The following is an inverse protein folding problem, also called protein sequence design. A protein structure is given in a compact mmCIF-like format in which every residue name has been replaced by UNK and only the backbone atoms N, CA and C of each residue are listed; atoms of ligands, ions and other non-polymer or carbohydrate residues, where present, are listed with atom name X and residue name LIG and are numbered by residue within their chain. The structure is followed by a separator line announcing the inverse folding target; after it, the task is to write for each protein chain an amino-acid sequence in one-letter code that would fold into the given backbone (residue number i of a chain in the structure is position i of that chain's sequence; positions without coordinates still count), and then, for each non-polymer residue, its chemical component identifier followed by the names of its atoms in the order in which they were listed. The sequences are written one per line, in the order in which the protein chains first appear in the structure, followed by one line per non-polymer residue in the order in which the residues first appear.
data_IF_999489140578
#
_entry.id   IF_999489140578
#
_cell.length_a   1.000
_cell.length_b   1.000
_cell.length_c   1.000
_cell.angle_alpha   90.00
_cell.angle_beta   90.00
_cell.angle_gamma   90.00
#
_symmetry.space_group_name_H-M   'P 1'
#
loop_
_entity.id
_entity.type
_entity.pdbx_description
1 polymer ?
#
# COMPACT_ATOMS: atom_id res chain seq x y z
N UNK A 1 -24.29 42.46 -27.00
CA UNK A 1 -23.03 41.91 -27.96
C UNK A 1 -21.95 40.83 -27.68
N UNK A 2 -21.43 40.18 -28.15
CA UNK A 2 -20.97 39.17 -27.28
C UNK A 2 -19.94 39.05 -26.60
N UNK A 3 -19.87 37.90 -25.10
CA UNK A 3 -18.75 37.32 -24.95
C UNK A 3 -18.54 36.18 -26.07
N UNK A 4 -17.03 36.35 -26.05
CA UNK A 4 -16.78 34.61 -27.30
C UNK A 4 -16.09 33.71 -25.30
N UNK A 5 -16.60 32.89 -25.03
CA UNK A 5 -15.74 31.59 -24.57
C UNK A 5 -15.75 30.79 -25.62
N UNK A 6 -14.23 30.53 -25.58
CA UNK A 6 -14.22 28.92 -26.30
C UNK A 6 -12.92 28.52 -25.51
N UNK A 7 -13.07 28.17 -24.25
CA UNK A 7 -11.85 26.72 -23.78
C UNK A 7 -11.75 25.74 -24.75
N UNK A 8 -10.60 25.53 -25.87
CA UNK A 8 -10.86 24.31 -26.63
C UNK A 8 -10.55 23.28 -25.67
N UNK A 9 -10.75 21.97 -25.55
CA UNK A 9 -10.34 20.57 -24.77
C UNK A 9 -9.24 20.64 -25.64
N UNK A 10 -7.38 20.86 -25.23
CA UNK A 10 -6.40 19.83 -25.58
C UNK A 10 -6.66 18.98 -25.91
N UNK A 11 -7.27 18.16 -26.95
CA UNK A 11 -6.98 16.79 -26.84
C UNK A 11 -6.00 16.48 -27.84
N UNK A 12 -4.75 16.04 -27.49
CA UNK A 12 -3.70 15.58 -28.24
C UNK A 12 -2.22 16.44 -27.68
N UNK A 13 -2.05 15.00 -27.04
CA UNK A 13 -0.77 14.95 -26.10
C UNK A 13 0.52 15.06 -27.08
N UNK A 14 1.34 16.01 -27.66
CA UNK A 14 2.39 15.64 -28.40
C UNK A 14 3.40 15.42 -27.16
N UNK A 15 4.14 13.80 -27.36
CA UNK A 15 5.05 13.65 -26.96
C UNK A 15 6.40 14.84 -26.72
N UNK A 16 6.25 15.81 -27.04
CA UNK A 16 7.73 16.77 -27.18
C UNK A 16 7.60 17.91 -26.47
N UNK A 17 6.39 18.65 -25.83
CA UNK A 17 6.08 19.22 -24.90
C UNK A 17 6.20 19.68 -23.88
N UNK A 18 6.87 20.10 -23.33
CA UNK A 18 6.91 20.32 -21.39
C UNK A 18 5.93 20.80 -21.09
N UNK A 19 5.16 20.68 -20.36
CA UNK A 19 4.42 21.80 -19.82
C UNK A 19 4.48 21.38 -18.02
N UNK A 20 4.13 22.33 -17.20
CA UNK A 20 3.93 22.42 -15.63
C UNK A 20 2.29 22.61 -15.39
N UNK A 21 1.66 22.07 -14.45
CA UNK A 21 0.40 22.38 -14.27
C UNK A 21 1.25 22.42 -12.81
N UNK A 22 -0.23 23.50 -12.07
CA UNK A 22 -0.21 23.30 -10.82
C UNK A 22 -1.68 23.79 -9.72
N UNK A 23 -2.05 23.59 -8.81
CA UNK A 23 -3.44 24.19 -8.18
C UNK A 23 -3.12 24.04 -6.50
N UNK A 24 -4.50 24.54 -5.79
CA UNK A 24 -5.34 24.39 -5.15
C UNK A 24 -6.83 24.00 -4.72
N UNK A 25 -6.66 23.12 -3.99
CA UNK A 25 -8.10 22.73 -3.36
C UNK A 25 -8.78 23.98 -2.83
N UNK A 26 -10.05 24.08 -3.47
CA UNK A 26 -10.99 25.30 -3.08
C UNK A 26 -11.04 26.66 -4.13
N UNK A 27 -10.25 26.96 -4.84
CA UNK A 27 -9.58 28.06 -5.52
C UNK A 27 -10.58 27.92 -6.84
N UNK A 28 -11.68 29.19 -6.45
CA UNK A 28 -12.55 29.30 -8.08
C UNK A 28 -11.81 29.36 -9.63
N UNK A 29 -10.52 29.19 -9.84
CA UNK A 29 -10.05 29.05 -10.99
C UNK A 29 -8.65 28.23 -10.84
N UNK A 30 -9.13 26.98 -10.95
CA UNK A 30 -8.07 25.97 -10.66
C UNK A 30 -7.00 25.65 -11.24
N UNK A 31 -6.51 26.38 -12.50
CA UNK A 31 -5.12 26.40 -13.23
C UNK A 31 -5.37 27.86 -13.18
N UNK A 32 -4.25 28.14 -11.97
CA UNK A 32 -3.32 29.30 -11.56
C UNK A 32 -1.87 29.38 -12.05
N UNK A 33 -1.29 29.91 -13.43
CA UNK A 33 -0.14 30.10 -13.35
C UNK A 33 1.07 30.62 -12.42
N UNK A 34 1.25 29.75 -12.03
CA UNK A 34 2.39 30.12 -11.18
C UNK A 34 3.96 30.47 -11.24
N UNK A 35 3.71 31.79 -11.26
CA UNK A 35 5.08 32.64 -11.04
C UNK A 35 5.75 32.41 -9.78
N UNK A 36 7.16 31.84 -9.80
CA UNK A 36 7.90 31.54 -8.47
C UNK A 36 8.41 33.03 -8.21
N UNK A 37 9.39 33.28 -7.31
CA UNK A 37 9.75 34.80 -7.06
C UNK A 37 11.66 34.65 -6.85
N UNK A 38 11.84 34.17 -8.04
CA UNK A 38 13.28 34.14 -7.87
C UNK A 38 14.18 33.48 -9.49
N UNK A 39 14.21 33.92 -10.29
CA UNK A 39 14.79 33.43 -11.75
C UNK A 39 13.89 32.65 -12.60
N UNK A 40 12.72 33.79 -12.64
CA UNK A 40 11.19 33.03 -12.52
C UNK A 40 10.86 32.62 -14.29
N UNK A 41 9.78 31.37 -14.16
CA UNK A 41 9.12 30.68 -15.17
C UNK A 41 7.89 31.64 -15.42
N UNK A 42 7.51 31.82 -16.40
CA UNK A 42 6.20 31.77 -16.75
C UNK A 42 5.62 31.45 -18.66
N UNK A 43 4.71 30.89 -18.82
CA UNK A 43 4.55 30.35 -20.06
C UNK A 43 3.13 30.75 -20.43
N UNK A 44 3.53 31.47 -21.44
CA UNK A 44 2.94 31.92 -22.55
C UNK A 44 3.54 32.62 -23.49
N UNK A 45 4.18 31.66 -24.59
CA UNK A 45 4.90 32.03 -25.72
C UNK A 45 6.70 32.15 -25.37
N UNK A 46 7.15 30.84 -25.73
CA UNK A 46 8.55 30.47 -25.65
C UNK A 46 9.67 29.53 -26.17
N UNK A 47 10.69 29.60 -26.48
CA UNK A 47 11.85 28.66 -27.08
C UNK A 47 13.33 28.56 -26.67
N UNK A 48 14.09 27.52 -27.00
CA UNK A 48 15.42 27.81 -26.20
C UNK A 48 16.07 28.44 -27.17
N UNK A 49 17.30 29.15 -26.41
CA UNK A 49 18.52 29.49 -27.16
C UNK A 49 19.59 30.11 -26.24
N UNK A 50 20.83 29.49 -26.17
CA UNK A 50 21.54 29.75 -24.68
C UNK A 50 21.38 29.18 -23.90
N UNK A 51 20.26 28.34 -23.16
CA UNK A 51 20.21 27.95 -21.87
C UNK A 51 18.49 28.62 -21.31
N UNK A 52 18.16 29.71 -22.52
CA UNK A 52 16.34 30.51 -22.26
C UNK A 52 15.31 30.03 -23.17
N UNK A 53 14.02 30.13 -22.15
CA UNK A 53 13.39 29.56 -23.42
C UNK A 53 12.38 30.69 -23.88
N UNK A 54 12.37 31.74 -25.29
CA UNK A 54 11.59 32.40 -25.37
C UNK A 54 11.55 32.34 -26.82
N UNK A 55 9.43 32.60 -27.49
CA UNK A 55 9.26 32.72 -28.61
C UNK A 55 9.32 31.67 -30.00
N UNK A 56 8.71 30.75 -30.23
CA UNK A 56 9.01 30.02 -31.68
C UNK A 56 10.07 29.45 -32.57
N UNK A 57 9.63 28.49 -33.30
CA UNK A 57 10.44 27.23 -33.52
C UNK A 57 11.86 27.24 -33.00
N UNK A 58 11.80 26.09 -32.32
CA UNK A 58 13.42 25.90 -31.33
C UNK A 58 13.42 25.83 -30.01
N UNK A 59 12.61 24.51 -29.69
CA UNK A 59 12.06 24.61 -28.34
C UNK A 59 13.04 23.95 -27.25
N UNK A 60 13.53 24.09 -26.52
CA UNK A 60 13.80 23.45 -25.30
C UNK A 60 13.84 23.81 -23.54
N UNK A 61 13.11 22.81 -22.88
CA UNK A 61 13.11 23.12 -21.54
C UNK A 61 14.14 22.90 -20.59
N UNK A 62 14.41 24.02 -19.91
CA UNK A 62 15.26 24.14 -18.93
C UNK A 62 15.32 24.67 -17.63
N UNK A 63 15.06 23.75 -16.63
CA UNK A 63 15.10 24.08 -15.22
C UNK A 63 16.45 24.56 -14.73
N UNK A 64 16.39 26.24 -14.20
CA UNK A 64 17.37 27.19 -14.27
C UNK A 64 18.38 27.23 -13.29
N UNK A 65 17.99 25.88 -12.38
CA UNK A 65 18.52 25.68 -10.62
C UNK A 65 17.67 24.54 -10.10
N UNK A 66 18.28 23.77 -9.64
CA UNK A 66 17.39 22.85 -8.44
C UNK A 66 15.90 23.14 -8.31
N UNK A 67 14.99 22.06 -8.30
CA UNK A 67 13.69 22.23 -7.49
C UNK A 67 14.02 22.51 -6.37
N UNK A 68 14.37 23.08 -5.26
CA UNK A 68 14.63 23.39 -4.32
C UNK A 68 13.63 22.76 -3.34
N UNK A 69 12.36 23.24 -3.88
CA UNK A 69 11.47 23.19 -2.61
C UNK A 69 9.67 23.28 -3.64
N UNK A 70 8.93 22.25 -3.80
CA UNK A 70 7.40 23.07 -3.66
C UNK A 70 7.22 23.81 -2.42
N UNK A 71 6.51 24.86 -2.38
CA UNK A 71 5.58 25.27 -1.14
C UNK A 71 4.39 25.76 -1.32
N UNK A 72 3.44 25.33 -0.94
CA UNK A 72 1.62 26.20 -0.73
C UNK A 72 1.14 26.25 -2.15
N UNK A 73 1.22 24.70 -2.68
CA UNK A 73 0.33 23.96 -3.56
C UNK A 73 -0.22 22.44 -2.96
N UNK A 74 -0.86 22.00 -3.50
CA UNK A 74 -1.91 21.06 -3.09
C UNK A 74 -1.37 20.17 -4.15
N UNK A 75 -1.27 20.37 -5.35
CA UNK A 75 -0.44 19.37 -6.86
C UNK A 75 0.31 20.21 -7.47
N UNK A 76 1.26 19.28 -7.94
CA UNK A 76 1.96 19.65 -8.83
C UNK A 76 2.41 18.65 -10.00
N UNK A 77 2.08 18.92 -11.28
CA UNK A 77 2.47 18.02 -11.98
C UNK A 77 2.90 18.29 -13.37
N UNK A 78 4.08 17.30 -14.02
CA UNK A 78 5.04 17.53 -14.75
C UNK A 78 4.18 16.94 -16.09
N UNK A 79 4.21 16.91 -17.02
CA UNK A 79 4.09 16.47 -18.62
C UNK A 79 5.66 17.06 -19.50
N UNK A 80 5.75 15.91 -20.48
CA UNK A 80 7.09 15.93 -20.96
C UNK A 80 7.92 16.08 -20.82
N UNK A 81 9.16 15.13 -21.53
CA UNK A 81 10.57 14.40 -21.10
C UNK A 81 11.39 16.06 -20.83
N UNK A 82 12.11 15.89 -19.70
CA UNK A 82 13.51 16.43 -19.08
C UNK A 82 14.33 16.44 -18.46
N UNK A 83 15.03 17.56 -18.05
CA UNK A 83 16.00 16.96 -16.79
C UNK A 83 16.16 18.28 -15.49
N UNK A 84 16.02 17.73 -14.40
CA UNK A 84 15.73 18.47 -13.09
C UNK A 84 17.26 18.34 -12.21
N UNK A 85 18.05 19.43 -13.01
CA UNK A 85 19.55 19.37 -11.84
C UNK A 85 20.04 18.20 -10.57
N UNK A 86 18.98 19.03 -9.54
CA UNK A 86 18.43 17.96 -8.56
C UNK A 86 17.34 18.34 -7.93
N UNK A 87 16.40 17.49 -7.37
CA UNK A 87 14.54 17.31 -7.43
C UNK A 87 15.12 17.37 -5.26
N UNK A 88 14.52 18.54 -4.48
CA UNK A 88 14.75 18.52 -3.31
C UNK A 88 12.52 19.03 -2.76
N UNK A 89 12.10 17.74 -2.59
CA UNK A 89 10.89 17.93 -2.01
C UNK A 89 10.83 18.06 -0.77
N UNK A 90 11.53 19.24 0.00
CA UNK A 90 11.10 19.72 1.23
C UNK A 90 9.30 19.53 1.44
N UNK A 91 9.00 19.82 3.19
CA UNK A 91 7.77 20.15 3.82
C UNK A 91 7.00 20.98 2.53
N UNK A 92 5.97 19.38 2.48
CA UNK A 92 4.50 20.10 1.25
C UNK A 92 3.75 19.36 2.27
N UNK A 93 2.59 20.07 1.31
CA UNK A 93 0.96 19.71 1.56
C UNK A 93 0.14 19.12 0.31
N UNK A 94 1.00 19.24 -0.48
CA UNK A 94 0.67 18.57 -1.93
C UNK A 94 2.09 17.63 -2.52
N UNK A 95 1.00 17.12 -3.30
CA UNK A 95 2.11 16.22 -4.27
C UNK A 95 2.92 16.87 -5.68
N UNK A 96 3.94 15.94 -6.16
CA UNK A 96 4.51 16.02 -7.48
C UNK A 96 4.27 14.72 -8.13
N UNK A 97 3.86 15.31 -9.15
CA UNK A 97 3.52 14.14 -10.41
C UNK A 97 4.30 14.36 -11.43
N UNK A 98 4.63 13.06 -11.87
CA UNK A 98 5.23 12.92 -13.44
C UNK A 98 3.98 11.69 -13.94
N UNK A 99 3.74 11.95 -15.40
CA UNK A 99 2.74 11.32 -15.64
C UNK A 99 2.99 11.48 -17.09
N UNK A 100 3.28 10.21 -17.71
CA UNK A 100 3.83 9.61 -18.90
C UNK A 100 4.56 10.82 -19.61
N UNK A 101 6.21 10.53 -18.47
CA UNK A 101 7.60 11.59 -19.19
C UNK A 101 8.38 10.97 -18.41
N UNK A 102 9.51 11.26 -18.97
CA UNK A 102 10.95 10.71 -18.67
C UNK A 102 11.57 11.96 -18.18
N UNK A 103 12.28 11.64 -16.87
CA UNK A 103 12.56 13.27 -16.13
C UNK A 103 13.89 12.44 -15.63
N UNK A 104 15.38 13.40 -16.10
CA UNK A 104 16.65 12.84 -15.35
C UNK A 104 16.94 13.77 -13.69
N UNK A 105 17.52 13.27 -13.32
CA UNK A 105 17.94 14.08 -12.04
C UNK A 105 19.47 13.47 -12.54
N UNK A 106 20.38 14.51 -12.59
CA UNK A 106 21.96 14.49 -12.28
C UNK A 106 22.48 14.25 -11.09
N UNK A 107 21.92 14.84 -9.59
CA UNK A 107 22.10 14.72 -8.70
C UNK A 107 21.40 13.85 -7.95
N UNK A 108 21.14 14.06 -6.49
CA UNK A 108 20.54 13.43 -5.69
C UNK A 108 18.72 14.14 -5.83
N UNK A 109 18.34 13.13 -5.30
CA UNK A 109 16.36 13.33 -5.04
C UNK A 109 15.87 13.33 -3.18
N UNK A 110 15.57 14.42 -3.10
CA UNK A 110 15.68 14.09 -1.10
C UNK A 110 13.95 14.59 -1.26
N UNK A 111 13.43 12.98 -0.99
CA UNK A 111 11.53 13.60 -0.96
C UNK A 111 11.55 13.66 0.84
N UNK A 112 10.84 14.88 1.20
CA UNK A 112 9.82 14.94 2.24
C UNK A 112 8.65 14.90 2.16
N UNK A 113 7.98 15.04 1.05
CA UNK A 113 6.90 15.44 0.25
C UNK A 113 6.22 13.87 0.24
N UNK A 114 4.92 14.01 -0.98
CA UNK A 114 4.52 12.98 -1.69
C UNK A 114 4.93 13.57 -3.07
N UNK A 115 5.48 12.02 -3.76
CA UNK A 115 6.56 11.93 -4.96
C UNK A 115 5.07 11.16 -5.62
N UNK A 116 4.59 11.24 -6.95
CA UNK A 116 3.68 9.71 -7.59
C UNK A 116 4.72 10.16 -9.49
N UNK A 117 4.42 8.95 -9.79
CA UNK A 117 5.13 8.16 -11.06
C UNK A 117 3.91 7.43 -11.95
N UNK A 118 3.35 7.99 -12.54
CA UNK A 118 1.97 7.33 -13.09
C UNK A 118 1.89 7.25 -14.72
N UNK A 119 1.44 6.56 -15.29
CA UNK A 119 1.61 5.88 -16.39
C UNK A 119 2.48 5.18 -17.06
N UNK A 120 3.42 5.69 -17.99
CA UNK A 120 4.31 5.18 -18.63
C UNK A 120 5.71 6.17 -18.01
N UNK A 121 5.51 6.82 -16.65
CA UNK A 121 6.65 7.83 -16.11
C UNK A 121 7.97 7.30 -16.10
N UNK A 122 9.13 7.70 -16.25
CA UNK A 122 10.30 6.96 -15.65
C UNK A 122 11.24 8.29 -14.83
N UNK A 123 11.47 8.14 -13.86
CA UNK A 123 12.23 8.66 -13.26
C UNK A 123 14.19 8.35 -12.66
N UNK A 124 14.94 8.73 -13.60
CA UNK A 124 16.30 8.80 -13.58
C UNK A 124 16.98 9.42 -12.89
N UNK A 125 18.15 8.84 -11.68
CA UNK A 125 18.39 9.27 -10.70
C UNK A 125 20.00 9.10 -10.91
N UNK A 126 20.48 9.91 -11.17
CA UNK A 126 21.94 9.89 -11.48
C UNK A 126 22.77 9.87 -9.99
N UNK A 127 22.20 10.64 -9.13
CA UNK A 127 22.73 10.27 -7.57
C UNK A 127 21.96 9.14 -6.71
N UNK A 128 21.97 9.53 -5.47
CA UNK A 128 21.46 8.84 -4.47
C UNK A 128 19.75 8.85 -4.67
N UNK A 129 18.92 8.46 -3.93
CA UNK A 129 17.08 9.27 -3.68
C UNK A 129 17.30 8.48 -2.11
N UNK A 130 17.18 9.41 -1.46
CA UNK A 130 16.07 9.82 0.13
C UNK A 130 15.23 10.10 0.42
N UNK A 131 14.57 9.33 1.33
CA UNK A 131 13.17 9.63 1.63
C UNK A 131 13.65 9.70 3.26
N UNK A 132 13.33 11.61 3.57
CA UNK A 132 13.21 11.87 4.99
C UNK A 132 12.10 11.79 5.74
N UNK A 133 12.49 12.03 7.40
CA UNK A 133 10.84 11.56 8.05
C UNK A 133 10.56 13.34 8.04
N UNK A 134 9.37 13.29 8.40
CA UNK A 134 8.44 14.39 8.88
C UNK A 134 8.36 14.77 10.28
N UNK A 135 7.77 15.93 10.28
CA UNK A 135 7.28 16.16 12.19
C UNK A 135 5.69 16.41 11.73
N UNK A 136 5.03 15.68 10.53
CA UNK A 136 3.38 16.58 11.07
C UNK A 136 2.74 15.89 8.86
N UNK A 137 3.12 14.55 8.75
CA UNK A 137 2.43 13.96 7.70
C UNK A 137 3.55 12.72 7.73
N UNK A 138 2.99 11.49 6.33
CA UNK A 138 4.22 10.74 6.16
C UNK A 138 4.37 11.39 4.71
N UNK A 139 6.04 10.94 4.54
CA UNK A 139 6.90 11.21 3.54
C UNK A 139 6.59 10.02 2.64
N UNK A 140 5.96 10.20 0.81
CA UNK A 140 5.49 9.23 0.29
C UNK A 140 6.63 9.32 -1.16
N UNK A 141 6.43 8.31 -2.06
CA UNK A 141 6.90 7.90 -3.31
C UNK A 141 5.61 6.62 -3.73
N UNK A 142 5.20 6.84 -4.67
CA UNK A 142 4.12 5.98 -5.87
C UNK A 142 4.70 5.55 -6.89
N UNK A 143 5.64 4.44 -6.87
CA UNK A 143 5.64 4.08 -8.26
C UNK A 143 4.85 3.61 -9.15
N UNK A 144 3.63 3.80 -9.76
CA UNK A 144 2.50 2.85 -10.29
C UNK A 144 2.40 2.43 -11.48
N UNK A 145 2.07 1.67 -11.63
CA UNK A 145 2.16 0.48 -12.66
C UNK A 145 2.47 0.61 -14.09
N UNK A 146 3.74 0.41 -14.89
CA UNK A 146 3.90 1.02 -15.76
C UNK A 146 5.02 2.34 -15.87
N UNK A 147 5.21 2.88 -14.33
CA UNK A 147 6.01 3.68 -14.27
C UNK A 147 7.59 2.97 -13.47
N UNK A 148 8.62 3.69 -13.97
CA UNK A 148 9.99 3.32 -13.82
C UNK A 148 10.67 4.40 -12.75
N UNK A 149 11.64 3.80 -11.56
CA UNK A 149 12.31 4.70 -11.19
C UNK A 149 13.81 4.08 -11.38
N UNK A 150 14.70 4.47 -11.62
CA UNK A 150 16.04 4.03 -12.07
C UNK A 150 16.95 5.05 -10.88
N UNK A 151 17.76 4.47 -9.98
CA UNK A 151 18.56 4.90 -9.46
C UNK A 151 20.17 4.64 -9.22
N UNK A 152 21.21 5.27 -9.97
CA UNK A 152 22.35 4.62 -10.03
C UNK A 152 23.16 4.47 -8.83
N UNK A 153 23.13 5.52 -8.03
CA UNK A 153 23.67 5.71 -6.41
C UNK A 153 22.34 5.03 -5.43
N UNK A 154 22.69 5.00 -4.35
CA UNK A 154 21.70 4.48 -3.11
C UNK A 154 20.86 4.85 -3.04
N UNK A 155 19.63 3.92 -1.97
CA UNK A 155 18.62 4.44 -1.69
C UNK A 155 18.37 4.25 -0.62
N UNK A 156 17.80 5.14 0.39
CA UNK A 156 17.84 5.07 2.10
C UNK A 156 16.50 6.05 1.97
N UNK A 157 15.68 5.39 2.84
CA UNK A 157 14.52 5.33 3.81
C UNK A 157 14.62 5.93 5.40
N UNK A 158 14.09 6.65 6.16
CA UNK A 158 14.07 6.70 7.66
C UNK A 158 12.36 6.00 8.13
N UNK A 159 12.67 5.91 9.00
CA UNK A 159 11.18 5.69 9.86
C UNK A 159 10.38 7.31 9.62
N UNK A 160 9.17 6.26 9.32
CA UNK A 160 7.25 6.94 9.04
C UNK A 160 7.47 7.37 7.83
N UNK A 161 8.12 7.16 6.41
CA UNK A 161 8.11 6.95 5.59
C UNK A 161 7.42 6.42 5.01
N UNK A 162 6.74 6.51 3.51
CA UNK A 162 6.37 5.17 3.05
C UNK A 162 6.77 5.18 1.53
N UNK A 163 6.86 4.02 0.83
CA UNK A 163 7.31 3.18 -0.80
C UNK A 163 6.24 2.55 -1.09
N UNK A 164 5.12 3.54 -1.82
CA UNK A 164 4.29 1.98 -3.01
C UNK A 164 4.72 2.50 -3.96
N UNK A 165 5.44 1.12 -4.59
CA UNK A 165 6.04 0.40 -5.66
C UNK A 165 4.80 -0.40 -6.45
N UNK A 166 4.30 -0.35 -7.44
CA UNK A 166 3.21 -1.12 -8.16
C UNK A 166 4.40 -1.53 -9.93
N UNK A 167 5.09 -0.17 -9.78
CA UNK A 167 5.74 -0.46 -11.22
C UNK A 167 7.65 -0.87 -10.80
N UNK A 168 8.82 -0.50 -11.70
CA UNK A 168 9.89 -0.69 -11.42
C UNK A 168 10.80 -0.18 -10.80
N UNK A 169 11.56 -0.09 -9.68
CA UNK A 169 12.45 0.48 -8.92
C UNK A 169 13.79 -0.30 -9.19
N UNK A 170 14.94 0.33 -10.02
CA UNK A 170 16.07 0.06 -10.64
C UNK A 170 17.12 0.48 -9.14
N UNK A 171 18.05 -0.09 -8.62
CA UNK A 171 19.06 0.50 -7.69
C UNK A 171 20.28 0.16 -8.28
N UNK A 172 20.91 0.97 -8.50
CA UNK A 172 22.73 0.72 -8.83
C UNK A 172 23.38 0.54 -7.19
N UNK A 173 22.95 1.38 -6.63
CA UNK A 173 24.00 1.30 -5.20
C UNK A 173 23.52 0.13 -3.88
N UNK A 174 23.34 0.67 -2.79
CA UNK A 174 22.71 -0.04 -1.89
C UNK A 174 21.55 0.21 -1.45
N UNK A 175 20.24 -0.73 -1.25
CA UNK A 175 18.96 0.07 -0.79
C UNK A 175 18.55 -0.45 0.36
N UNK A 176 18.06 0.32 1.24
CA UNK A 176 18.23 0.37 2.77
C UNK A 176 16.69 1.31 3.09
N UNK A 177 15.62 0.50 3.15
CA UNK A 177 14.91 1.06 3.60
C UNK A 177 13.85 0.52 4.93
N UNK A 178 14.35 1.89 5.96
CA UNK A 178 13.95 1.69 6.90
C UNK A 178 12.27 2.80 7.77
N UNK A 179 11.15 2.54 6.00
CA UNK A 179 10.41 2.76 6.41
C UNK A 179 8.94 1.87 5.86
N UNK A 180 7.91 2.01 6.29
CA UNK A 180 6.80 0.94 5.19
C UNK A 180 6.81 1.09 4.02
N UNK A 181 6.88 -0.49 2.93
CA UNK A 181 7.10 -0.45 1.74
C UNK A 181 5.88 -1.34 1.42
N UNK A 182 5.29 -1.21 0.48
CA UNK A 182 3.68 -1.79 -0.63
C UNK A 182 3.92 -1.68 -1.63
N UNK A 183 3.35 -2.59 -2.31
CA UNK A 183 2.86 -2.83 -3.78
C UNK A 183 3.32 -3.89 -4.26
N UNK A 184 2.51 -4.08 -5.31
CA UNK A 184 3.23 -5.39 -6.38
C UNK A 184 4.36 -5.22 -7.47
N UNK A 185 5.27 -4.33 -6.95
CA UNK A 185 6.08 -4.19 -8.26
C UNK A 185 7.58 -5.01 -8.03
N UNK A 186 8.38 -4.97 -9.15
CA UNK A 186 9.57 -5.39 -8.87
C UNK A 186 11.01 -4.12 -8.30
N UNK A 187 11.67 -4.40 -7.74
CA UNK A 187 12.75 -3.74 -7.66
C UNK A 187 13.97 -4.99 -8.08
N UNK A 188 14.68 -3.68 -8.85
CA UNK A 188 15.85 -4.58 -9.49
C UNK A 188 17.05 -4.19 -8.70
N UNK A 189 18.04 -4.98 -8.18
CA UNK A 189 18.99 -4.43 -7.87
C UNK A 189 20.27 -4.71 -8.43
N UNK A 190 21.26 -3.82 -8.44
CA UNK A 190 22.89 -4.60 -8.74
C UNK A 190 23.68 -5.41 -7.93
N UNK A 191 23.70 -6.22 -8.44
CA UNK A 191 24.82 -7.53 -7.61
C UNK A 191 26.02 -6.64 -7.21
N UNK A 192 26.44 -6.97 -6.54
CA UNK A 192 25.98 -7.78 -4.92
C UNK A 192 25.13 -7.20 -3.99
N UNK A 193 24.46 -5.94 -4.20
CA UNK A 193 23.68 -5.32 -3.09
C UNK A 193 22.86 -6.65 -3.02
N UNK A 194 21.88 -6.45 -1.76
CA UNK A 194 20.86 -6.55 -1.17
C UNK A 194 19.77 -5.28 -1.19
N UNK A 195 18.45 -5.56 -1.41
CA UNK A 195 17.25 -4.70 -1.08
C UNK A 195 16.93 -5.11 0.80
N UNK A 196 17.34 -3.87 1.51
CA UNK A 196 17.15 -4.54 2.87
C UNK A 196 15.74 -3.43 3.21
N UNK A 197 14.88 -4.20 4.11
CA UNK A 197 13.45 -3.58 4.10
C UNK A 197 13.42 -3.86 5.73
N UNK A 198 13.27 -2.96 6.55
CA UNK A 198 13.54 -3.03 7.85
C UNK A 198 12.52 -2.67 9.06
N UNK A 199 11.25 -2.26 8.45
CA UNK A 199 9.77 -1.64 8.99
C UNK A 199 8.56 -2.18 8.39
N UNK A 200 7.57 -2.17 8.59
CA UNK A 200 6.32 -2.80 7.63
C UNK A 200 6.62 -2.99 6.35
N UNK A 201 6.47 -4.29 5.85
CA UNK A 201 6.48 -4.58 4.60
C UNK A 201 5.10 -5.67 3.96
N UNK A 202 4.03 -4.55 3.39
CA UNK A 202 2.93 -5.18 2.73
C UNK A 202 3.38 -6.18 1.53
N UNK A 203 3.13 -7.04 1.23
CA UNK A 203 3.10 -7.19 -0.09
C UNK A 203 1.77 -7.09 -0.88
N UNK A 204 2.26 -6.17 -2.12
CA UNK A 204 1.14 -6.00 -3.02
C UNK A 204 -0.29 -4.97 -2.84
N UNK A 205 -0.74 -4.66 -3.42
CA UNK A 205 -2.43 -3.45 -3.20
C UNK A 205 -2.88 -5.20 -1.63
N UNK A 206 -2.76 -6.08 -1.81
CA UNK A 206 -3.17 -7.14 -1.52
C UNK A 206 -4.69 -8.14 -2.45
N UNK A 207 -4.20 -9.26 -3.11
CA UNK A 207 -3.03 -9.71 -2.62
C UNK A 207 -2.48 -9.77 -4.32
N UNK A 208 -0.69 -9.49 -4.04
CA UNK A 208 -0.02 -9.45 -5.19
C UNK A 208 1.11 -10.24 -4.74
N UNK A 209 2.66 -10.17 -5.89
CA UNK A 209 3.58 -10.33 -5.62
C UNK A 209 4.72 -9.31 -5.59
N UNK A 210 5.19 -9.22 -4.72
CA UNK A 210 6.78 -7.96 -4.44
C UNK A 210 8.16 -8.85 -5.12
N UNK A 211 8.38 -8.51 -6.45
CA UNK A 211 9.22 -9.19 -6.98
C UNK A 211 10.50 -8.36 -6.64
N UNK A 212 11.88 -9.12 -6.00
CA UNK A 212 13.18 -8.73 -6.07
C UNK A 212 14.01 -9.20 -7.34
N UNK A 213 14.43 -8.62 -8.49
CA UNK A 213 15.43 -9.41 -9.29
C UNK A 213 16.75 -9.22 -8.25
N UNK A 214 17.15 -10.20 -7.71
CA UNK A 214 18.31 -9.84 -6.93
C UNK A 214 18.63 -10.52 -5.61
N UNK A 215 19.07 -9.83 -4.73
CA UNK A 215 19.05 -10.62 -2.93
C UNK A 215 18.13 -9.73 -2.10
N UNK A 216 17.60 -10.05 -1.39
CA UNK A 216 16.51 -9.11 -0.17
C UNK A 216 16.70 -9.45 1.55
N UNK A 217 16.82 -8.47 2.52
CA UNK A 217 16.64 -8.72 3.55
C UNK A 217 15.88 -8.11 4.59
N UNK A 218 15.30 -9.03 5.05
CA UNK A 218 14.46 -8.29 6.32
C UNK A 218 15.21 -8.42 7.52
N UNK A 219 15.11 -6.91 8.10
CA UNK A 219 15.95 -6.95 9.28
C UNK A 219 14.98 -7.08 10.64
N UNK A 220 15.35 -7.27 11.71
CA UNK A 220 14.96 -8.23 12.64
C UNK A 220 13.50 -6.76 13.45
N UNK A 221 13.92 -5.71 12.85
CA UNK A 221 12.50 -4.88 13.01
C UNK A 221 11.14 -5.05 11.91
N UNK A 222 11.29 -6.16 11.24
CA UNK A 222 10.61 -5.80 10.00
C UNK A 222 9.24 -6.78 9.94
N UNK A 223 8.42 -6.34 9.76
CA UNK A 223 6.85 -7.31 10.02
C UNK A 223 6.81 -7.74 8.24
N UNK A 224 7.28 -8.70 7.52
CA UNK A 224 6.57 -9.01 6.70
C UNK A 224 4.75 -9.78 6.80
N UNK A 225 4.06 -8.85 6.54
CA UNK A 225 2.45 -8.74 6.21
C UNK A 225 2.19 -9.74 4.74
N UNK A 226 1.40 -11.01 4.85
CA UNK A 226 0.86 -11.29 3.38
C UNK A 226 -0.44 -11.57 3.88
N UNK A 227 -1.61 -11.52 2.68
CA UNK A 227 -2.97 -11.63 2.56
C UNK A 227 -2.91 -13.03 1.96
N UNK A 228 -4.26 -13.39 2.61
CA UNK A 228 -4.39 -14.46 2.04
C UNK A 228 -6.37 -14.51 1.25
N UNK A 229 -6.66 -14.33 0.17
CA UNK A 229 -7.86 -14.42 -0.51
C UNK A 229 -8.73 -16.24 -1.01
N UNK A 230 -7.53 -17.02 -1.43
CA UNK A 230 -7.82 -18.34 -2.24
C UNK A 230 -7.09 -18.81 -2.29
N UNK A 231 -6.38 -20.26 -2.92
CA UNK A 231 -5.46 -21.02 -2.88
C UNK A 231 -5.19 -21.13 -4.52
N UNK A 232 -5.16 -20.17 -5.02
CA UNK A 232 -4.52 -19.83 -6.69
C UNK A 232 -3.80 -18.89 -6.40
N UNK A 233 -2.60 -19.20 -7.02
CA UNK A 233 -1.59 -17.84 -8.11
C UNK A 233 -2.42 -16.68 -7.97
N UNK A 234 -1.47 -15.37 -7.41
CA UNK A 234 -2.54 -14.10 -7.39
C UNK A 234 -3.43 -14.25 -6.32
N UNK A 235 -3.92 -15.28 -5.21
CA UNK A 235 -4.65 -15.15 -4.56
C UNK A 235 -4.46 -14.87 -3.15
N UNK A 236 -3.29 -14.83 -2.97
CA UNK A 236 -2.07 -14.80 -2.04
C UNK A 236 -0.62 -14.10 -2.27
N UNK A 237 -0.50 -13.06 -1.28
CA UNK A 237 0.66 -12.83 -1.16
C UNK A 237 1.79 -13.57 -1.40
N UNK A 238 3.02 -13.09 -2.25
CA UNK A 238 4.48 -13.44 -2.42
C UNK A 238 5.31 -12.64 -2.26
N UNK A 239 6.56 -12.84 -1.41
CA UNK A 239 7.58 -12.23 -1.70
C UNK A 239 8.42 -12.86 -2.48
N UNK A 240 8.75 -12.30 -4.04
CA UNK A 240 9.82 -13.58 -4.54
C UNK A 240 11.31 -12.52 -4.65
N UNK A 241 11.90 -13.44 -4.47
CA UNK A 241 13.75 -13.08 -5.10
C UNK A 241 14.34 -13.91 -5.86
N UNK A 242 15.27 -13.50 -6.64
CA UNK A 242 16.15 -14.06 -7.60
C UNK A 242 16.96 -14.76 -6.67
N UNK A 243 17.18 -13.87 -6.02
CA UNK A 243 18.66 -14.06 -5.34
C UNK A 243 18.39 -14.63 -3.82
N UNK A 244 19.46 -14.33 -2.75
CA UNK A 244 19.11 -14.91 -1.27
C UNK A 244 18.08 -14.28 -0.55
N UNK A 245 17.31 -14.35 -0.06
CA UNK A 245 16.14 -13.89 0.69
C UNK A 245 16.79 -14.66 2.50
N UNK A 246 17.35 -13.01 3.02
CA UNK A 246 17.57 -13.01 4.42
C UNK A 246 16.61 -13.04 5.28
N UNK A 247 15.91 -13.96 5.93
CA UNK A 247 14.86 -13.50 6.77
C UNK A 247 15.03 -13.22 8.29
N UNK A 248 14.98 -12.16 8.48
CA UNK A 248 14.49 -11.93 10.10
C UNK A 248 13.61 -11.02 10.43
N UNK A 249 13.05 -10.63 11.61
CA UNK A 249 11.64 -9.80 11.81
C UNK A 249 10.11 -10.93 12.03
N UNK A 250 9.31 -10.16 11.52
CA UNK A 250 8.36 -11.23 11.73
C UNK A 250 7.41 -11.44 10.50
N UNK A 251 6.86 -12.67 10.61
CA UNK A 251 5.30 -12.62 9.52
C UNK A 251 4.49 -12.99 10.29
N UNK A 252 3.17 -12.27 9.53
CA UNK A 252 1.83 -11.34 9.85
C UNK A 252 1.06 -12.05 8.54
N UNK A 253 -0.33 -12.93 9.27
CA UNK A 253 -0.77 -13.68 7.94
C UNK A 253 -2.40 -13.04 8.41
N UNK A 254 -2.76 -12.23 7.16
CA UNK A 254 -3.86 -11.97 6.98
C UNK A 254 -5.25 -12.97 6.05
N UNK A 255 -6.43 -12.73 6.37
CA UNK A 255 -7.34 -13.56 5.47
C UNK A 255 -8.41 -12.55 5.26
N UNK A 256 -8.35 -12.16 3.93
CA UNK A 256 -9.80 -11.40 3.74
C UNK A 256 -10.47 -11.94 2.25
N UNK A 257 -11.02 -11.05 1.89
CA UNK A 257 -12.01 -11.57 0.98
C UNK A 257 -13.70 -12.76 1.65
N UNK A 258 -13.11 -13.13 2.84
CA UNK A 258 -13.95 -13.95 3.81
C UNK A 258 -13.30 -14.99 3.18
N UNK A 259 -12.50 -15.37 3.08
CA UNK A 259 -11.41 -16.88 2.45
C UNK A 259 -11.39 -17.71 4.03
N UNK A 260 -11.09 -18.68 3.66
CA UNK A 260 -11.49 -19.74 5.22
C UNK A 260 -10.50 -20.66 4.44
N UNK A 261 -9.35 -21.09 4.76
CA UNK A 261 -8.33 -21.84 4.23
C UNK A 261 -8.53 -23.49 4.78
N UNK A 262 -8.80 -24.39 4.06
CA UNK A 262 -8.40 -25.82 4.10
C UNK A 262 -7.72 -26.32 4.54
N UNK A 263 -7.82 -27.24 5.88
CA UNK A 263 -6.19 -27.94 6.48
C UNK A 263 -5.16 -28.92 5.24
N UNK A 264 -5.91 -28.84 3.98
CA UNK A 264 -4.98 -29.21 2.80
C UNK A 264 -4.35 -28.14 2.18
N UNK A 265 -5.32 -26.56 2.35
CA UNK A 265 -4.34 -25.48 1.40
C UNK A 265 -2.59 -25.13 1.71
N UNK A 266 -2.42 -24.99 0.96
CA UNK A 266 -0.66 -24.88 0.70
C UNK A 266 -0.32 -23.25 0.01
N UNK A 267 0.37 -22.67 0.56
CA UNK A 267 0.67 -21.29 0.34
C UNK A 267 1.93 -20.92 0.50
N UNK A 268 3.13 -20.67 -0.66
CA UNK A 268 4.33 -20.01 -1.10
C UNK A 268 4.58 -19.03 -0.94
N UNK A 269 4.23 -18.23 0.38
CA UNK A 269 4.56 -16.78 0.79
C UNK A 269 5.87 -16.14 0.34
N UNK A 270 7.00 -16.86 0.79
CA UNK A 270 8.21 -16.85 0.22
C UNK A 270 8.41 -17.54 -0.71
N UNK A 271 9.33 -16.89 -1.58
CA UNK A 271 10.73 -17.57 -2.67
C UNK A 271 11.45 -17.40 -3.14
N UNK A 272 12.60 -17.62 -3.42
CA UNK A 272 13.54 -17.58 -3.08
C UNK A 272 14.52 -18.30 -4.03
N UNK A 273 15.96 -17.66 -4.59
CA UNK A 273 16.88 -18.18 -5.03
C UNK A 273 17.40 -19.17 -4.01
N UNK A 274 17.76 -18.65 -2.87
CA UNK A 274 18.21 -19.27 -1.89
C UNK A 274 17.50 -18.87 -0.45
N UNK A 275 17.48 -18.94 0.56
CA UNK A 275 17.02 -19.07 1.70
C UNK A 275 17.80 -18.84 2.91
N UNK A 276 17.94 -17.61 3.89
CA UNK A 276 19.32 -17.89 5.05
C UNK A 276 18.12 -17.31 6.20
N UNK A 277 18.23 -17.21 7.37
CA UNK A 277 17.34 -16.76 8.55
C UNK A 277 15.99 -17.21 8.98
N UNK A 278 15.13 -16.74 10.15
CA UNK A 278 14.08 -17.25 10.11
C UNK A 278 13.19 -16.21 10.59
N UNK A 279 11.89 -16.14 10.66
CA UNK A 279 10.79 -14.90 10.84
C UNK A 279 11.27 -15.43 12.71
N UNK A 280 11.10 -14.28 13.58
CA UNK A 280 10.92 -14.77 15.01
C UNK A 280 9.96 -14.99 15.68
N UNK A 281 8.93 -15.21 14.59
CA UNK A 281 7.69 -15.80 15.80
C UNK A 281 7.05 -16.65 14.79
N UNK A 282 7.72 -17.55 14.13
CA UNK A 282 7.31 -18.14 12.93
C UNK A 282 8.73 -19.57 13.19
N UNK A 283 9.13 -20.38 13.84
CA UNK A 283 10.12 -21.55 13.51
C UNK A 283 9.36 -22.32 13.03
N UNK A 284 10.50 -23.22 12.03
CA UNK A 284 10.39 -24.31 11.32
C UNK A 284 9.16 -25.32 12.26
N UNK A 285 7.77 -26.00 11.80
CA UNK A 285 7.04 -26.59 12.35
C UNK A 285 6.16 -25.94 13.50
N UNK A 286 6.22 -24.82 13.48
CA UNK A 286 5.23 -23.82 14.71
C UNK A 286 4.28 -23.39 13.81
N UNK A 287 2.91 -23.24 14.35
CA UNK A 287 2.17 -22.73 14.21
C UNK A 287 1.76 -21.07 14.64
N UNK A 288 1.96 -19.83 13.15
CA UNK A 288 1.17 -18.77 13.62
C UNK A 288 0.00 -18.54 13.03
N UNK A 289 -0.63 -17.62 14.44
CA UNK A 289 -1.71 -17.21 14.07
C UNK A 289 -2.61 -16.36 13.04
N UNK A 290 -3.39 -16.49 12.54
CA UNK A 290 -4.19 -15.00 11.56
C UNK A 290 -4.20 -14.09 12.49
N UNK A 291 -3.89 -12.45 11.68
CA UNK A 291 -4.40 -11.70 12.84
C UNK A 291 -5.57 -11.27 13.44
N UNK A 292 -6.70 -11.64 12.40
CA UNK A 292 -8.08 -12.07 13.17
C UNK A 292 -8.55 -13.24 14.13
N UNK A 293 -7.36 -13.49 14.31
CA UNK A 293 -7.52 -14.72 15.33
C UNK A 293 -8.04 -16.11 15.01
N UNK A 294 -8.97 -16.17 13.84
CA UNK A 294 -9.77 -17.27 13.75
C UNK A 294 -9.30 -18.67 13.23
N UNK A 295 -7.51 -18.29 12.79
CA UNK A 295 -7.21 -19.83 13.07
C UNK A 295 -5.72 -19.66 13.07
N UNK A 296 -4.75 -20.84 12.06
CA UNK A 296 -3.61 -20.82 12.47
C UNK A 296 -3.04 -21.38 11.44
N UNK A 297 -1.44 -21.83 11.13
CA UNK A 297 -0.91 -22.16 9.75
C UNK A 297 0.44 -22.77 9.91
N UNK A 298 0.67 -23.88 10.61
CA UNK A 298 2.11 -24.13 9.92
C UNK A 298 3.01 -23.69 9.16
N UNK A 299 4.30 -22.99 9.55
CA UNK A 299 5.22 -22.81 9.06
C UNK A 299 6.09 -23.34 8.64
N UNK A 300 6.68 -24.24 7.05
CA UNK A 300 7.89 -24.50 7.08
C UNK A 300 8.73 -23.54 5.49
N UNK A 301 10.08 -24.14 6.24
CA UNK A 301 11.01 -23.47 5.53
C UNK A 301 11.80 -24.53 4.62
N UNK A 302 11.82 -23.84 3.40
CA UNK A 302 13.04 -25.06 2.19
C UNK A 302 14.07 -24.45 2.04
N UNK A 303 15.40 -24.60 1.20
CA UNK A 303 16.38 -23.93 0.92
C UNK A 303 15.70 -22.91 0.22
N UNK A 304 14.78 -22.91 -0.54
CA UNK A 304 14.14 -21.92 -1.37
C UNK A 304 12.84 -21.19 -1.13
N UNK A 305 12.28 -21.65 -0.10
CA UNK A 305 10.81 -20.81 0.21
C UNK A 305 10.29 -20.91 1.88
N UNK A 306 9.35 -19.95 1.81
CA UNK A 306 8.59 -20.56 3.22
C UNK A 306 7.27 -20.25 2.39
N UNK A 307 6.46 -21.51 3.55
CA UNK A 307 5.23 -22.11 3.25
C UNK A 307 4.42 -22.20 4.30
N UNK A 308 3.62 -21.64 4.05
CA UNK A 308 2.54 -21.86 5.22
C UNK A 308 1.42 -22.92 4.86
N UNK A 309 0.99 -23.62 5.46
CA UNK A 309 0.23 -25.34 5.44
C UNK A 309 -0.40 -25.82 6.43
N UNK A 310 -1.03 -26.81 6.51
CA UNK A 310 -2.30 -27.30 7.37
C UNK A 310 -2.86 -26.79 8.38
N UNK A 311 -3.71 -25.98 7.73
CA UNK A 311 -4.56 -24.57 8.26
C UNK A 311 -5.40 -25.24 9.57
N UNK A 312 -5.98 -24.95 10.83
CA UNK A 312 -6.23 -25.37 11.89
C UNK A 312 -6.92 -24.14 12.05
N UNK A 313 -8.42 -24.39 12.49
CA UNK A 313 -9.37 -23.21 12.80
C UNK A 313 -8.63 -23.25 14.41
N UNK A 314 -9.08 -21.66 14.73
CA UNK A 314 -8.86 -21.51 16.48
C UNK A 314 -10.04 -21.71 17.23
N UNK A 315 -10.50 -23.23 18.17
CA UNK A 315 -11.39 -23.29 18.86
C UNK A 315 -12.00 -22.15 19.72
N UNK A 316 -10.98 -21.03 20.31
CA UNK A 316 -11.14 -20.25 21.26
C UNK A 316 -10.34 -18.88 20.87
N UNK A 317 -10.82 -18.69 19.96
CA UNK A 317 -9.76 -17.11 19.63
C UNK A 317 -10.34 -15.95 20.85
N UNK A 318 -8.81 -15.20 21.34
CA UNK A 318 -8.98 -14.28 21.75
C UNK A 318 -9.70 -13.41 22.10
N UNK A 319 -10.88 -12.76 22.62
CA UNK A 319 -11.72 -11.72 22.34
C UNK A 319 -11.21 -10.04 22.03
N UNK A 320 -10.53 -10.08 20.73
CA UNK A 320 -10.52 -8.21 20.22
C UNK A 320 -10.92 -7.50 20.78
N UNK A 321 -12.36 -8.04 20.47
CA UNK A 321 -13.46 -6.85 21.11
C UNK A 321 -14.46 -7.98 22.05
N UNK A 322 -15.53 -7.36 22.99
CA UNK A 322 -16.17 -7.69 23.75
C UNK A 322 -17.55 -7.74 22.87
N UNK A 323 -18.21 -8.97 23.01
CA UNK A 323 -19.35 -9.36 22.23
C UNK A 323 -20.58 -8.31 22.76
N UNK A 324 -21.53 -7.91 21.80
CA UNK A 324 -22.69 -7.25 21.83
C UNK A 324 -23.33 -7.57 20.89
N UNK A 325 -24.87 -7.73 21.93
CA UNK A 325 -25.97 -7.84 21.36
C UNK A 325 -26.36 -7.07 20.87
N UNK A 326 -26.95 -6.86 19.47
CA UNK A 326 -27.42 -5.52 19.80
C UNK A 326 -29.59 -6.08 19.71
N UNK A 327 -30.19 -4.85 19.57
CA UNK A 327 -31.90 -4.72 20.06
C UNK A 327 -32.42 -6.07 18.89
N UNK A 328 -32.99 -7.03 19.10
CA UNK A 328 -33.97 -7.11 18.00
C UNK A 328 -34.64 -6.47 17.13
N UNK A 329 -34.44 -6.80 15.86
CA UNK A 329 -35.45 -6.39 14.97
C UNK A 329 -36.60 -7.02 14.19
N UNK A 330 -37.74 -6.57 14.27
CA UNK A 330 -38.68 -7.52 13.11
C UNK A 330 -38.79 -7.13 11.58
N UNK A 331 -38.58 -8.65 11.14
CA UNK A 331 -38.36 -8.70 9.49
C UNK A 331 -39.71 -8.51 8.72
N UNK A 332 -39.38 -8.49 7.55
CA UNK A 332 -40.52 -8.19 7.17
C UNK A 332 -41.22 -9.56 7.12
N UNK A 333 -40.54 -10.93 6.61
CA UNK A 333 -40.92 -12.25 6.80
C UNK A 333 -41.47 -12.79 7.85
N UNK A 334 -41.14 -11.43 9.34
CA UNK A 334 -41.89 -12.33 10.31
C UNK A 334 -41.27 -13.17 11.43
N UNK A 335 -39.47 -13.05 10.86
CA UNK A 335 -38.57 -13.33 11.69
C UNK A 335 -38.48 -12.44 12.73
N UNK A 336 -37.27 -12.38 13.65
CA UNK A 336 -36.76 -11.80 14.86
C UNK A 336 -35.15 -11.82 14.01
N UNK A 337 -34.41 -10.88 13.78
CA UNK A 337 -33.10 -10.70 14.00
C UNK A 337 -32.54 -10.63 14.72
N UNK A 338 -31.49 -11.01 15.44
CA UNK A 338 -30.53 -10.53 16.24
C UNK A 338 -29.03 -10.47 16.00
N UNK A 339 -28.69 -9.15 15.75
CA UNK A 339 -26.96 -8.73 15.40
C UNK A 339 -26.65 -9.29 16.49
N UNK A 340 -25.25 -10.04 16.41
CA UNK A 340 -24.45 -10.39 17.92
C UNK A 340 -22.81 -9.58 16.73
N UNK A 341 -22.34 -8.53 17.77
CA UNK A 341 -21.10 -8.08 17.48
C UNK A 341 -20.00 -9.05 18.10
N UNK A 342 -18.67 -8.83 17.35
CA UNK A 342 -17.48 -9.51 18.65
C UNK A 342 -16.50 -9.61 17.64
N UNK A 343 -15.14 -10.23 18.13
CA UNK A 343 -14.35 -11.30 17.41
C UNK A 343 -14.57 -12.24 16.52
N UNK A 344 -14.02 -11.80 14.81
CA UNK A 344 -14.45 -12.84 13.93
C UNK A 344 -14.41 -14.17 14.51
N UNK A 345 -14.49 -15.27 13.95
CA UNK A 345 -14.22 -16.61 14.37
C UNK A 345 -14.59 -17.29 15.39
N UNK A 346 -15.11 -16.59 16.32
CA UNK A 346 -15.25 -16.79 17.82
C UNK A 346 -16.50 -17.53 17.92
N UNK A 347 -17.21 -18.70 18.58
CA UNK A 347 -18.37 -19.06 18.88
C UNK A 347 -19.20 -18.74 19.44
N UNK A 348 -20.13 -18.68 19.77
CA UNK A 348 -21.05 -17.98 20.57
C UNK A 348 -22.41 -18.67 20.87
N UNK A 349 -23.15 -19.15 22.16
CA UNK A 349 -24.27 -19.87 21.86
C UNK A 349 -25.34 -18.49 22.17
N UNK A 350 -26.34 -18.71 21.42
CA UNK A 350 -27.47 -17.70 21.81
C UNK A 350 -28.64 -18.30 22.79
N UNK A 351 -28.78 -17.79 24.17
CA UNK A 351 -29.60 -17.98 25.02
C UNK A 351 -31.09 -17.51 25.40
N UNK A 352 -31.80 -17.81 25.56
CA UNK A 352 -33.39 -17.29 25.55
C UNK A 352 -33.99 -17.22 26.80
N UNK A 353 -34.64 -16.46 27.46
CA UNK A 353 -35.35 -16.25 28.76
C UNK A 353 -36.95 -16.25 28.63
N UNK A 354 -37.74 -16.53 29.52
CA UNK A 354 -38.81 -15.64 29.83
C UNK A 354 -39.28 -14.72 31.12
N UNK A 355 -38.54 -15.27 32.50
CA UNK A 355 -38.24 -14.81 33.66
C UNK A 355 -36.74 -14.32 33.68
N UNK A 356 -35.85 -14.24 32.78
CA UNK A 356 -34.51 -13.85 33.45
C UNK A 356 -33.50 -14.67 33.91
N UNK A 357 -34.42 -15.76 34.63
CA UNK A 357 -33.67 -16.56 35.76
C UNK A 357 -33.72 -18.08 35.13
N UNK A 358 -34.20 -18.10 34.48
CA UNK A 358 -34.21 -19.68 33.50
C UNK A 358 -33.86 -19.62 32.16
N UNK A 359 -32.50 -20.00 31.37
CA UNK A 359 -32.30 -19.45 30.37
C UNK A 359 -32.01 -20.50 29.38
N UNK A 360 -32.67 -21.08 28.03
CA UNK A 360 -32.31 -21.84 27.29
C UNK A 360 -31.48 -21.24 26.16
N UNK A 361 -30.62 -22.92 25.70
CA UNK A 361 -29.68 -22.50 24.26
C UNK A 361 -31.51 -22.81 23.25
N UNK A 362 -30.73 -21.38 22.28
CA UNK A 362 -31.65 -21.27 21.16
C UNK A 362 -31.38 -21.43 19.64
N UNK A 363 -29.84 -21.03 19.80
CA UNK A 363 -28.97 -21.37 18.40
C UNK A 363 -27.62 -20.71 19.13
N UNK A 364 -26.71 -21.78 17.89
CA UNK A 364 -25.21 -21.31 18.27
C UNK A 364 -24.77 -21.32 16.92
N UNK A 365 -23.41 -20.05 17.00
CA UNK A 365 -23.32 -19.46 15.72
C UNK A 365 -21.93 -18.54 15.88
N UNK A 366 -21.08 -18.38 14.92
CA UNK A 366 -19.98 -17.88 14.63
C UNK A 366 -19.89 -16.40 14.17
N UNK A 367 -19.05 -15.64 14.92
CA UNK A 367 -19.16 -14.78 14.30
C UNK A 367 -18.07 -14.92 13.00
N UNK A 368 -19.05 -13.63 12.05
CA UNK A 368 -17.88 -13.73 10.98
C UNK A 368 -17.12 -12.58 10.77
N UNK A 369 -16.19 -12.57 9.54
CA UNK A 369 -15.63 -11.65 9.39
C UNK A 369 -15.64 -10.28 9.13
N UNK A 370 -16.80 -9.81 8.98
CA UNK A 370 -16.84 -8.41 9.19
C UNK A 370 -17.08 -7.93 10.92
N UNK A 371 -17.37 -9.20 11.58
CA UNK A 371 -17.52 -9.00 13.30
C UNK A 371 -18.69 -8.56 13.67
N UNK A 372 -19.37 -9.58 12.44
CA UNK A 372 -21.27 -9.63 12.83
C UNK A 372 -21.60 -10.92 13.11
N UNK A 373 -22.61 -11.57 13.31
CA UNK A 373 -23.54 -12.73 13.31
C UNK A 373 -24.62 -12.39 13.19
N UNK A 374 -25.35 -12.52 12.31
CA UNK A 374 -26.98 -12.64 12.65
C UNK A 374 -27.59 -13.93 12.74
N UNK A 375 -28.28 -14.05 13.64
CA UNK A 375 -29.27 -14.87 14.39
C UNK A 375 -30.86 -14.67 14.07
N UNK A 376 -31.33 -15.53 13.21
CA UNK A 376 -32.70 -15.01 12.69
C UNK A 376 -33.50 -16.46 13.67
N UNK A 377 -34.65 -15.97 14.17
CA UNK A 377 -35.90 -16.46 15.34
C UNK A 377 -37.19 -16.08 14.99
N UNK A 378 -37.84 -17.32 14.15
CA UNK A 378 -39.23 -17.36 13.79
C UNK A 378 -39.92 -17.84 14.77
N UNK A 379 -40.55 -16.57 15.19
CA UNK A 379 -41.81 -16.66 15.96
C UNK A 379 -43.07 -17.58 15.96
N UNK A 380 -43.10 -18.49 17.01
CA UNK A 380 -44.16 -19.21 17.01
C UNK A 380 -45.35 -19.19 18.07
N UNK A 381 -45.93 -18.67 18.22
CA UNK A 381 -47.10 -17.74 18.88
C UNK A 381 -46.56 -17.77 20.22
N UNK A 382 -45.55 -17.87 20.81
CA UNK A 382 -44.42 -17.90 21.97
C UNK A 382 -44.82 -16.61 22.43
N UNK A 383 -44.56 -16.22 23.80
CA UNK A 383 -44.52 -14.90 24.69
C UNK A 383 -43.05 -14.48 24.28
N UNK A 384 -43.27 -13.23 24.66
CA UNK A 384 -41.98 -12.24 24.88
C UNK A 384 -40.87 -12.90 25.69
N UNK A 385 -39.46 -13.12 25.07
CA UNK A 385 -38.60 -13.52 25.69
C UNK A 385 -37.27 -12.57 25.88
N UNK A 386 -36.55 -12.61 26.56
CA UNK A 386 -35.19 -11.98 26.49
C UNK A 386 -33.60 -12.79 26.08
N UNK A 387 -32.77 -11.99 25.53
CA UNK A 387 -31.99 -12.87 24.92
C UNK A 387 -30.87 -12.68 25.40
N UNK A 388 -29.39 -13.47 25.36
CA UNK A 388 -28.26 -13.06 25.40
C UNK A 388 -27.35 -14.04 24.78
N UNK A 389 -26.24 -13.35 24.59
CA UNK A 389 -24.96 -14.10 23.88
C UNK A 389 -24.19 -14.55 24.63
N UNK A 390 -23.53 -15.61 24.96
CA UNK A 390 -22.30 -16.47 25.76
C UNK A 390 -21.25 -17.08 24.68
N UNK A 391 -20.11 -16.83 24.90
CA UNK A 391 -19.21 -16.79 24.23
C UNK A 391 -18.91 -19.06 24.68
N UNK A 392 -18.50 -19.98 23.83
CA UNK A 392 -18.32 -21.13 23.85
C UNK A 392 -17.02 -21.00 24.68
#
# INVERSE_FOLDING_TARGET
MPFFNTLRSISGYDKGVGILQVGRTNAPNPATEVRFNGSDFNLVDGVLRDGVWHVGPGYSLVFPADIESVWYFTWVRLHGDGQIPSLKLKKNFGELTFRDTTYTTPGNVENQGVLILDGSSTLNVNGGLVLGPRALSVPEIRCQNGAQIHVAGDVTSLRGTVLRNDGTVRVGGAAALNGRVEGSGCFVMAMPSALTLAEDVFVGSSPGTMEVEGSVALADTAVLSIELTGTQPGRFDVLSATGNATLGGRLAVNLSDGFRPSPGDIFPVVQAGSQTGRFANAAEGQRIETIDGYGSQVVHYTPTAVVLKAFELNPDPVPTAPATLRSPAMRADGAIGLTLTGSPGRAYRLESSMDLTVWTMTATGTVEYDGFREFLIVPNGEPSRFFRAQGL
#
